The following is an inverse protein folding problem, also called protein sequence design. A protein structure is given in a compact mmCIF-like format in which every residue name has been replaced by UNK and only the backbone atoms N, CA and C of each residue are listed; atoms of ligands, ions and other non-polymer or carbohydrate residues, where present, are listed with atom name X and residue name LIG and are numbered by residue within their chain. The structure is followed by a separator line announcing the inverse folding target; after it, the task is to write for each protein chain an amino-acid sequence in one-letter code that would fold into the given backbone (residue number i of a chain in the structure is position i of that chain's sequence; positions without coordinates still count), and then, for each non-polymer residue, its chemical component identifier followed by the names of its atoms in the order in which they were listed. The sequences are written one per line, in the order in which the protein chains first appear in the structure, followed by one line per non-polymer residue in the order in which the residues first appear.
data_IF_077319082460
#
_entry.id   IF_077319082460
#
_cell.length_a   1.000
_cell.length_b   1.000
_cell.length_c   1.000
_cell.angle_alpha   90.00
_cell.angle_beta   90.00
_cell.angle_gamma   90.00
#
_symmetry.space_group_name_H-M   'P 1'
#
loop_
_entity.id
_entity.type
_entity.pdbx_description
1 polymer ?
#
# COMPACT_ATOMS: atom_id res chain seq x y z
N UNK A 1 22.97 -7.89 4.03
CA UNK A 1 22.20 -7.52 3.13
C UNK A 1 20.95 -7.07 3.65
N UNK A 2 20.70 -5.39 3.64
CA UNK A 2 19.12 -5.06 4.06
C UNK A 2 17.82 -5.59 3.53
N UNK A 3 17.29 -6.18 3.86
CA UNK A 3 16.13 -6.26 3.21
C UNK A 3 14.97 -5.98 3.99
N UNK A 4 14.75 -4.55 2.96
CA UNK A 4 13.64 -3.64 3.44
C UNK A 4 12.03 -3.95 3.60
N UNK A 5 11.69 -5.02 2.64
CA UNK A 5 10.50 -5.77 3.31
C UNK A 5 10.45 -6.97 3.46
N UNK A 6 9.17 -7.24 3.73
CA UNK A 6 8.92 -9.06 4.00
C UNK A 6 7.37 -9.68 3.56
N UNK A 7 7.61 -10.36 3.18
CA UNK A 7 6.54 -11.05 2.64
C UNK A 7 5.96 -9.86 1.49
N UNK A 8 4.96 -9.62 1.51
CA UNK A 8 3.72 -9.16 0.51
C UNK A 8 4.10 -7.52 0.59
N UNK A 9 5.01 -7.09 1.26
CA UNK A 9 5.07 -5.64 1.35
C UNK A 9 5.67 -4.57 -0.20
N UNK A 10 6.16 -5.73 -0.61
CA UNK A 10 6.70 -4.81 -1.56
C UNK A 10 5.98 -4.62 -2.90
N UNK A 11 4.46 -5.15 -2.24
CA UNK A 11 3.19 -4.60 -3.17
C UNK A 11 2.85 -3.35 -3.01
N UNK A 12 2.99 -2.78 -2.15
CA UNK A 12 2.88 -1.41 -1.81
C UNK A 12 3.58 -0.66 -2.86
N UNK A 13 4.33 -0.12 -3.49
CA UNK A 13 4.69 0.68 -4.73
C UNK A 13 4.27 0.17 -5.99
N UNK A 14 4.03 -1.07 -6.23
CA UNK A 14 3.43 -1.86 -7.14
C UNK A 14 1.84 -1.50 -7.48
N UNK A 15 0.98 -1.41 -6.03
CA UNK A 15 -0.19 -0.73 -6.21
C UNK A 15 -0.47 0.83 -6.68
N UNK A 16 0.54 1.67 -5.48
CA UNK A 16 0.14 3.04 -5.97
C UNK A 16 0.78 2.96 -7.38
N UNK A 17 2.21 2.80 -8.35
CA UNK A 17 2.51 3.07 -9.25
C UNK A 17 1.45 2.71 -10.40
N UNK A 18 0.48 1.40 -10.30
CA UNK A 18 -0.20 0.72 -11.21
C UNK A 18 -1.66 1.69 -11.31
N UNK A 19 -2.48 1.69 -9.55
CA UNK A 19 -3.72 2.06 -9.74
C UNK A 19 -3.30 4.12 -10.60
N UNK A 20 -2.27 4.46 -9.69
CA UNK A 20 -1.91 6.37 -10.41
C UNK A 20 -1.77 6.20 -11.92
N UNK A 21 -1.34 5.50 -12.58
CA UNK A 21 -1.06 5.35 -14.47
C UNK A 21 -2.68 4.80 -14.65
N UNK A 22 -3.17 3.75 -13.96
CA UNK A 22 -4.98 3.42 -14.57
C UNK A 22 -5.78 4.44 -14.61
N UNK A 23 -5.75 5.35 -13.42
CA UNK A 23 -6.64 6.15 -13.15
C UNK A 23 -6.51 7.47 -13.95
N UNK A 24 -4.75 7.65 -14.10
CA UNK A 24 -4.32 8.90 -15.00
C UNK A 24 -4.95 8.54 -16.66
N UNK A 25 -4.42 7.49 -17.08
CA UNK A 25 -4.90 7.11 -18.35
C UNK A 25 -6.63 7.23 -18.43
N UNK A 26 -7.04 6.86 -17.36
CA UNK A 26 -8.85 6.25 -17.45
C UNK A 26 -9.54 7.92 -17.41
N UNK A 27 -9.17 8.71 -16.54
CA UNK A 27 -9.57 10.55 -16.84
C UNK A 27 -9.11 11.20 -18.12
N UNK A 28 -7.93 10.66 -18.13
CA UNK A 28 -7.31 11.12 -19.69
C UNK A 28 -8.25 10.66 -21.21
N UNK A 29 -9.08 9.48 -21.46
CA UNK A 29 -9.58 9.11 -22.05
C UNK A 29 -10.87 9.64 -22.18
N UNK A 30 -11.69 9.89 -20.60
CA UNK A 30 -12.95 10.11 -20.36
C UNK A 30 -13.08 11.67 -20.20
N UNK A 31 -11.95 12.55 -20.51
CA UNK A 31 -12.54 14.30 -19.62
C UNK A 31 -11.52 14.74 -21.05
N UNK A 32 -10.84 13.54 -21.68
CA UNK A 32 -10.05 14.81 -22.81
C UNK A 32 -8.64 15.46 -22.15
N UNK A 33 -8.67 15.12 -20.71
CA UNK A 33 -7.43 16.52 -19.91
C UNK A 33 -6.23 15.91 -20.11
N UNK A 34 -5.60 16.66 -19.99
CA UNK A 34 -3.89 16.29 -19.78
C UNK A 34 -3.50 16.41 -18.34
N UNK A 35 -4.50 17.02 -17.65
CA UNK A 35 -4.51 17.73 -16.07
C UNK A 35 -3.84 16.44 -15.19
N UNK A 36 -3.01 16.53 -14.11
CA UNK A 36 -2.72 15.21 -13.90
C UNK A 36 -3.23 15.19 -12.28
N UNK A 37 -4.50 15.21 -12.44
CA UNK A 37 -5.41 14.56 -11.81
C UNK A 37 -5.81 12.94 -11.67
N UNK A 38 -5.21 12.36 -12.42
CA UNK A 38 -4.66 11.23 -11.74
C UNK A 38 -4.20 10.12 -11.12
N UNK A 39 -2.93 10.99 -10.54
CA UNK A 39 -2.34 10.86 -9.64
C UNK A 39 -2.47 11.33 -8.04
N UNK A 40 -3.51 11.91 -8.18
CA UNK A 40 -4.02 12.28 -7.13
C UNK A 40 -5.05 11.20 -6.28
N UNK A 41 -5.68 11.36 -7.66
CA UNK A 41 -7.01 10.03 -7.25
C UNK A 41 -6.38 8.64 -7.53
N UNK A 42 -5.75 8.52 -8.05
CA UNK A 42 -4.77 7.10 -8.05
C UNK A 42 -4.26 6.85 -6.94
N UNK A 43 -3.89 7.96 -5.82
CA UNK A 43 -3.21 7.41 -4.59
C UNK A 43 -3.93 7.34 -3.85
N UNK A 44 -4.97 7.79 -3.78
CA UNK A 44 -6.42 7.90 -2.93
C UNK A 44 -6.62 6.32 -3.03
N UNK A 45 -7.39 5.75 -4.22
CA UNK A 45 -7.61 4.50 -5.01
C UNK A 45 -6.07 3.52 -4.14
N UNK A 46 -5.20 3.73 -4.67
CA UNK A 46 -4.20 2.75 -3.83
C UNK A 46 -4.48 3.15 -2.41
N UNK A 47 -4.16 4.02 -1.80
CA UNK A 47 -4.55 4.25 -0.14
C UNK A 47 -5.69 2.81 0.38
N UNK A 48 -6.62 3.07 -0.59
CA UNK A 48 -7.77 2.19 -0.29
C UNK A 48 -7.38 0.80 -0.21
N UNK A 49 -7.34 0.12 -1.16
CA UNK A 49 -6.37 -0.94 -1.65
C UNK A 49 -5.70 -1.52 -0.63
N UNK A 50 -4.31 -0.61 -0.59
CA UNK A 50 -3.28 -0.85 -0.19
C UNK A 50 -4.03 -0.94 1.95
N UNK A 51 -4.66 -0.16 2.49
CA UNK A 51 -5.37 -0.44 3.73
C UNK A 51 -6.29 -1.57 3.85
N UNK A 52 -7.00 -1.95 2.95
CA UNK A 52 -7.63 -3.55 2.85
C UNK A 52 -6.97 -4.29 3.40
N UNK A 53 -6.11 -4.49 2.06
CA UNK A 53 -5.05 -5.93 1.86
C UNK A 53 -4.63 -5.68 2.96
N UNK A 54 -3.67 -4.57 3.39
CA UNK A 54 -2.78 -4.45 4.41
C UNK A 54 -3.26 -5.23 5.26
N UNK A 55 -4.55 -4.89 6.30
CA UNK A 55 -4.85 -5.11 6.87
C UNK A 55 -5.46 -6.92 6.72
N UNK A 56 -5.97 -7.29 6.10
CA UNK A 56 -6.31 -8.56 5.31
C UNK A 56 -4.91 -9.30 5.50
N UNK A 57 -3.56 -8.86 5.54
CA UNK A 57 -2.89 -10.07 5.07
C UNK A 57 -1.78 -10.15 6.09
N UNK A 58 -1.90 -8.61 7.56
CA UNK A 58 -1.24 -8.72 8.80
C UNK A 58 -2.55 -8.84 9.54
N UNK A 59 -3.51 -9.59 9.49
CA UNK A 59 -4.68 -10.02 10.20
C UNK A 59 -3.71 -11.05 12.09
N UNK A 60 -3.97 -10.49 12.57
CA UNK A 60 -3.92 -11.27 13.96
C UNK A 60 -4.23 -12.52 14.07
N UNK A 61 -5.68 -12.66 13.33
CA UNK A 61 -6.26 -13.75 13.54
C UNK A 61 -5.61 -15.35 12.67
N UNK A 62 -4.61 -15.06 11.94
CA UNK A 62 -4.00 -15.53 11.16
C UNK A 62 -2.48 -16.56 12.06
N UNK A 63 -2.37 -15.70 13.30
CA UNK A 63 -1.65 -16.08 14.12
C UNK A 63 -1.27 -17.60 14.07
N UNK A 64 -0.30 -18.37 13.87
CA UNK A 64 -0.02 -19.74 13.95
C UNK A 64 0.64 -19.89 15.08
N UNK A 65 0.09 -21.05 16.17
CA UNK A 65 0.81 -21.92 17.37
C UNK A 65 1.55 -23.42 16.25
N UNK A 66 3.16 -23.00 16.30
CA UNK A 66 4.23 -23.95 15.94
C UNK A 66 4.64 -24.86 16.96
N UNK A 67 4.91 -26.03 17.01
CA UNK A 67 5.55 -26.26 18.44
C UNK A 67 7.04 -27.17 17.92
N UNK A 68 7.96 -26.54 17.91
CA UNK A 68 9.52 -26.60 17.82
C UNK A 68 9.37 -28.08 18.14
N UNK A 69 9.53 -29.68 17.32
CA UNK A 69 9.73 -31.06 17.65
C UNK A 69 11.19 -31.31 18.90
N UNK A 70 11.79 -30.27 18.71
CA UNK A 70 13.04 -30.54 19.16
C UNK A 70 13.43 -30.38 20.52
N UNK A 71 12.68 -29.47 21.02
CA UNK A 71 12.85 -28.67 22.66
C UNK A 71 11.02 -28.74 23.22
N UNK A 72 10.17 -29.10 22.04
CA UNK A 72 8.61 -29.18 22.66
C UNK A 72 8.38 -27.51 22.78
N UNK A 73 9.19 -26.61 22.52
CA UNK A 73 8.80 -25.34 22.38
C UNK A 73 7.75 -24.98 21.41
N UNK A 74 6.55 -23.77 22.83
CA UNK A 74 4.95 -23.05 21.72
C UNK A 74 6.15 -21.46 21.00
N UNK A 75 6.14 -21.91 19.44
CA UNK A 75 6.13 -20.34 18.49
C UNK A 75 5.00 -20.26 17.79
N UNK A 76 5.28 -18.33 18.37
CA UNK A 76 3.85 -17.93 17.53
C UNK A 76 4.50 -17.48 16.05
N UNK A 77 4.05 -18.03 15.26
CA UNK A 77 4.53 -17.50 13.81
C UNK A 77 3.39 -16.37 13.63
N UNK A 78 4.13 -14.87 13.50
CA UNK A 78 2.60 -13.74 13.15
C UNK A 78 3.00 -13.28 11.61
N UNK A 79 2.33 -13.23 11.33
CA UNK A 79 2.26 -12.71 9.76
C UNK A 79 2.32 -11.18 9.74
N UNK A 80 3.32 -10.87 8.71
CA UNK A 80 4.27 -9.61 8.51
C UNK A 80 4.29 -9.32 6.72
N UNK A 81 3.77 -8.71 6.58
CA UNK A 81 3.90 -8.12 5.49
C UNK A 81 4.11 -6.86 5.53
N UNK A 82 5.35 -6.04 5.24
CA UNK A 82 6.05 -4.57 5.90
C UNK A 82 6.67 -4.02 4.72
N UNK A 83 7.03 -2.88 4.55
CA UNK A 83 7.64 -2.35 3.63
C UNK A 83 8.73 -0.99 4.25
N UNK A 84 9.46 -1.16 4.10
CA UNK A 84 10.74 -0.55 5.40
C UNK A 84 9.89 -0.45 6.45
N UNK A 85 10.15 -1.15 6.91
CA UNK A 85 10.26 -2.10 8.44
C UNK A 85 8.74 -1.50 8.93
N UNK A 86 7.60 -0.74 7.92
CA UNK A 86 6.34 -0.32 8.29
C UNK A 86 4.99 -1.28 7.49
N UNK A 87 4.52 -2.00 8.63
CA UNK A 87 3.62 -2.48 7.95
C UNK A 87 2.77 -1.91 6.73
N UNK A 88 2.23 -3.14 5.91
CA UNK A 88 1.54 -2.73 4.61
C UNK A 88 0.26 -1.39 5.12
N UNK A 89 -0.70 -1.88 5.59
CA UNK A 89 -1.75 -0.89 6.20
C UNK A 89 -1.59 0.60 6.16
N UNK A 90 -0.12 0.87 7.16
CA UNK A 90 0.21 2.01 7.49
C UNK A 90 0.69 2.98 6.30
N UNK A 91 1.30 2.40 5.19
CA UNK A 91 1.98 3.05 4.03
C UNK A 91 0.52 3.46 3.50
N UNK A 92 -0.73 3.08 3.44
CA UNK A 92 -2.07 3.89 2.93
C UNK A 92 -2.05 5.46 3.34
N UNK A 93 -2.14 5.67 4.72
CA UNK A 93 -1.61 6.86 5.44
C UNK A 93 -0.45 7.58 4.52
N UNK A 94 0.39 7.53 4.19
CA UNK A 94 1.58 8.13 3.57
C UNK A 94 1.13 7.90 2.37
N UNK A 95 0.70 6.95 1.47
CA UNK A 95 0.43 7.46 0.23
C UNK A 95 -1.31 8.19 0.12
N UNK A 96 -2.21 8.16 0.63
CA UNK A 96 -2.91 8.85 0.75
C UNK A 96 -2.70 10.85 1.03
N UNK A 97 -1.88 10.86 1.92
CA UNK A 97 -0.76 12.32 2.22
C UNK A 97 -0.47 12.36 1.27
N UNK A 98 0.08 11.80 0.00
CA UNK A 98 0.84 12.04 -1.31
C UNK A 98 -0.28 12.38 -1.95
N UNK A 99 -1.56 11.92 -1.88
CA UNK A 99 -2.37 12.46 -2.84
C UNK A 99 -3.16 13.40 -2.35
N UNK A 100 -3.22 13.89 -1.07
CA UNK A 100 -3.19 15.12 -0.58
C UNK A 100 -2.66 16.27 -1.11
N UNK A 101 -1.22 15.76 -1.16
CA UNK A 101 -0.65 17.31 -1.58
C UNK A 101 -0.45 17.48 -2.91
N UNK A 102 -0.43 16.27 -3.60
CA UNK A 102 -0.63 16.44 -5.07
C UNK A 102 -1.78 17.10 -5.50
N UNK A 103 -2.96 16.99 -4.74
CA UNK A 103 -4.47 17.47 -5.11
C UNK A 103 -4.09 19.23 -4.43
N UNK A 104 -3.58 19.23 -3.53
CA UNK A 104 -3.60 20.47 -3.08
C UNK A 104 -2.78 21.34 -4.25
N UNK A 105 -1.65 21.02 -4.61
CA UNK A 105 -0.68 21.32 -5.45
C UNK A 105 -1.33 21.98 -7.11
N UNK A 106 -2.11 20.75 -7.31
CA UNK A 106 -3.16 20.56 -8.66
C UNK A 106 -3.93 22.42 -8.70
N UNK A 107 -4.99 22.31 -7.27
CA UNK A 107 -5.47 23.35 -7.33
C UNK A 107 -4.93 24.79 -6.88
N UNK A 108 -3.25 24.63 -6.48
CA UNK A 108 -3.21 25.67 -6.22
C UNK A 108 -2.05 26.65 -7.41
N UNK A 109 -2.06 25.56 -8.79
CA UNK A 109 -1.70 26.02 -9.90
C UNK A 109 -2.66 26.96 -10.85
N UNK A 110 -1.93 28.05 -11.20
CA UNK A 110 -2.77 29.25 -11.04
C UNK A 110 -2.99 28.82 -12.81
#
# INVERSE_FOLDING_TARGET
MFIIWRGYGFLVPIITVVTGALITVLIHFVFKTNQPWGISLGSFVSAAIIWFWGKKLNDPAKNRIMVDKATGQELILKPNHSLFFLKMQYWAFLVAALGMVTLVSLIMQP
#
